data_IF_948037884915
#
_entry.id   IF_948037884915
#
_cell.length_a   1.000
_cell.length_b   1.000
_cell.length_c   1.000
_cell.angle_alpha   90.00
_cell.angle_beta   90.00
_cell.angle_gamma   90.00
#
_symmetry.space_group_name_H-M   'P 1'
#
loop_
_entity.id
_entity.type
_entity.pdbx_description
1 polymer ?
#
# COMPACT_ATOMS: atom_id res chain seq x y z
N UNK A 1 0.76 5.42 38.82
CA UNK A 1 0.71 6.29 37.50
C UNK A 1 -1.11 5.87 36.96
N UNK A 2 -2.00 7.39 36.70
CA UNK A 2 -3.22 6.97 36.50
C UNK A 2 -3.44 7.19 35.20
N UNK A 3 -2.93 7.58 34.41
CA UNK A 3 -3.06 8.33 33.10
C UNK A 3 -1.59 8.18 32.08
N UNK A 4 -1.37 7.71 30.77
CA UNK A 4 -0.53 7.51 29.84
C UNK A 4 -0.89 8.09 28.91
N UNK A 5 -0.40 8.96 28.46
CA UNK A 5 -0.83 9.84 26.80
C UNK A 5 0.73 8.94 26.07
N UNK A 6 0.00 8.81 24.69
CA UNK A 6 0.61 8.30 23.52
C UNK A 6 0.28 8.69 22.09
N UNK A 7 1.73 9.05 21.80
CA UNK A 7 1.59 9.58 20.06
C UNK A 7 0.78 8.52 19.63
N UNK A 8 0.63 9.02 18.09
CA UNK A 8 -0.02 7.82 17.69
C UNK A 8 0.84 7.73 16.25
N UNK A 9 1.52 8.37 15.75
CA UNK A 9 2.09 7.85 14.76
C UNK A 9 3.79 7.34 15.09
N UNK A 10 4.05 6.11 14.38
CA UNK A 10 5.28 5.74 15.27
C UNK A 10 5.35 4.98 16.52
N UNK A 11 4.06 5.42 17.33
CA UNK A 11 4.12 4.82 18.72
C UNK A 11 3.13 3.71 18.59
N UNK A 12 1.75 3.88 18.50
CA UNK A 12 0.58 3.26 17.99
C UNK A 12 0.88 2.42 16.61
N UNK A 13 0.77 3.06 15.63
CA UNK A 13 0.86 2.82 14.12
C UNK A 13 2.17 2.70 13.67
N UNK A 14 3.01 1.75 13.01
CA UNK A 14 4.08 1.92 12.33
C UNK A 14 4.72 2.79 11.84
N UNK A 15 4.26 3.91 11.80
CA UNK A 15 4.22 5.40 11.16
C UNK A 15 4.85 4.72 9.51
N UNK A 16 4.39 4.28 8.72
CA UNK A 16 4.71 3.99 6.94
C UNK A 16 3.28 3.34 6.80
N UNK A 17 2.82 3.89 5.75
CA UNK A 17 1.94 3.45 4.82
C UNK A 17 1.97 2.08 4.33
N UNK A 18 0.77 1.59 3.87
CA UNK A 18 0.38 0.09 3.86
C UNK A 18 -0.57 0.15 3.06
N UNK A 19 -0.63 -0.32 1.77
CA UNK A 19 -1.92 -1.41 1.27
C UNK A 19 -2.56 -1.60 1.91
N UNK A 20 -4.33 -0.86 1.93
CA UNK A 20 -4.95 -2.27 3.17
C UNK A 20 -5.83 -2.90 2.26
N UNK A 21 -6.47 -2.21 0.98
CA UNK A 21 -7.39 -2.96 0.12
C UNK A 21 -6.84 -2.81 -1.43
N UNK A 22 -7.44 -3.11 -2.32
CA UNK A 22 -7.35 -3.41 -3.91
C UNK A 22 -8.50 -3.15 -3.94
N UNK A 23 -9.46 -2.56 -4.85
CA UNK A 23 -10.77 -2.55 -5.63
C UNK A 23 -10.47 -2.39 -7.29
N UNK A 24 -10.68 -3.65 -7.99
CA UNK A 24 -10.60 -3.32 -9.20
C UNK A 24 -11.96 -2.98 -10.05
N UNK A 25 -12.52 -1.97 -10.96
CA UNK A 25 -13.24 -1.60 -11.41
C UNK A 25 -13.70 -2.78 -12.67
N UNK A 26 -14.05 -3.42 -12.77
CA UNK A 26 -13.61 -4.55 -14.21
C UNK A 26 -13.79 -5.52 -14.10
N UNK A 27 -14.13 -6.69 -14.91
CA UNK A 27 -14.36 -8.34 -15.23
C UNK A 27 -12.88 -8.52 -14.70
N UNK A 28 -12.51 -9.11 -13.88
CA UNK A 28 -11.25 -10.11 -13.68
C UNK A 28 -11.14 -11.18 -14.50
N UNK A 29 -11.90 -12.06 -15.56
CA UNK A 29 -11.61 -12.34 -16.59
C UNK A 29 -10.57 -11.66 -17.93
N UNK A 30 -11.48 -10.14 -17.87
CA UNK A 30 -10.21 -9.80 -18.88
C UNK A 30 -9.18 -9.20 -18.38
N UNK A 31 -9.76 -8.47 -16.94
CA UNK A 31 -8.09 -8.14 -16.67
C UNK A 31 -8.02 -8.67 -15.67
N UNK A 32 -6.91 -9.80 -14.91
CA UNK A 32 -6.53 -10.06 -14.16
C UNK A 32 -5.46 -9.20 -12.76
N UNK A 33 -5.94 -9.54 -11.90
CA UNK A 33 -5.39 -8.49 -11.11
C UNK A 33 -3.54 -8.54 -10.99
N UNK A 34 -3.02 -9.45 -10.97
CA UNK A 34 -1.27 -10.08 -11.79
C UNK A 34 -1.24 -8.72 -12.54
N UNK A 35 -1.60 -8.83 -13.43
CA UNK A 35 -1.41 -7.87 -14.89
C UNK A 35 -1.57 -6.41 -14.11
N UNK A 36 -2.75 -5.79 -13.69
CA UNK A 36 -3.22 -5.08 -13.17
C UNK A 36 -1.83 -4.12 -12.18
N UNK A 37 -1.70 -4.98 -11.33
CA UNK A 37 -0.43 -4.66 -10.24
C UNK A 37 0.86 -4.77 -11.13
N UNK A 38 1.25 -5.60 -11.67
CA UNK A 38 2.47 -5.18 -12.40
C UNK A 38 2.87 -3.99 -13.39
N UNK A 39 1.21 -3.75 -13.94
CA UNK A 39 1.82 -2.53 -14.71
C UNK A 39 1.39 -1.31 -13.32
N UNK A 40 0.83 -1.07 -12.33
CA UNK A 40 0.57 -0.23 -11.32
C UNK A 40 2.37 -0.09 -10.89
N UNK A 41 2.55 -1.23 -10.21
CA UNK A 41 3.99 -1.32 -9.60
C UNK A 41 5.34 -1.09 -10.28
N UNK A 42 4.99 -1.09 -11.53
CA UNK A 42 5.75 -0.39 -12.66
C UNK A 42 5.79 1.20 -12.39
N UNK A 43 4.91 1.47 -12.65
CA UNK A 43 4.41 2.97 -12.72
C UNK A 43 4.82 3.75 -11.35
N UNK A 44 4.91 3.06 -10.53
CA UNK A 44 4.74 3.18 -9.11
C UNK A 44 6.26 2.97 -8.45
N UNK A 45 7.20 2.23 -9.65
CA UNK A 45 8.50 1.90 -9.05
C UNK A 45 9.77 2.90 -8.40
N UNK A 46 9.70 4.09 -9.38
CA UNK A 46 10.57 4.92 -8.79
C UNK A 46 10.01 6.63 -8.19
N UNK A 47 8.46 6.04 -7.80
CA UNK A 47 7.98 7.28 -6.85
C UNK A 47 8.52 7.25 -5.52
N UNK A 48 9.35 8.53 -5.11
CA UNK A 48 9.92 8.32 -3.83
C UNK A 48 8.28 9.18 -2.85
N UNK A 49 7.59 9.07 -3.09
CA UNK A 49 5.86 9.29 -2.59
C UNK A 49 5.51 8.20 -1.14
N UNK A 50 6.10 8.27 0.07
CA UNK A 50 5.15 7.23 0.88
C UNK A 50 4.29 6.27 0.25
N UNK A 51 3.47 6.95 -0.01
CA UNK A 51 2.28 6.11 -0.88
C UNK A 51 2.97 5.25 -2.04
N UNK A 52 3.63 6.03 -2.89
CA UNK A 52 4.01 5.61 -3.97
C UNK A 52 5.04 3.86 -3.37
N UNK A 53 5.84 4.21 -3.02
CA UNK A 53 6.89 3.57 -2.33
C UNK A 53 5.93 2.40 -1.17
N UNK A 54 4.48 2.58 -0.43
CA UNK A 54 3.77 1.41 -0.11
C UNK A 54 2.73 0.72 -1.59
N UNK A 55 2.55 1.34 -2.28
CA UNK A 55 2.28 0.60 -3.64
C UNK A 55 3.12 -0.50 -4.31
N UNK A 56 4.10 -0.30 -4.19
CA UNK A 56 5.48 -1.29 -5.50
C UNK A 56 5.53 -1.82 -4.37
N UNK A 57 5.71 -1.59 -2.94
CA UNK A 57 5.81 -2.87 -2.16
C UNK A 57 4.60 -3.69 -1.96
N UNK A 58 3.70 -3.79 -2.08
CA UNK A 58 2.43 -4.08 -2.07
C UNK A 58 2.48 -4.92 -3.20
N UNK A 59 2.85 -4.54 -4.63
CA UNK A 59 2.84 -5.37 -5.53
C UNK A 59 4.12 -6.39 -5.73
N UNK A 60 5.29 -5.92 -5.68
CA UNK A 60 6.35 -7.21 -5.31
C UNK A 60 6.00 -8.24 -4.10
N UNK A 61 4.87 -8.20 -3.04
CA UNK A 61 4.22 -8.93 -1.79
C UNK A 61 3.50 -10.04 -2.44
N UNK A 62 2.76 -10.05 -3.67
CA UNK A 62 1.65 -10.36 -4.67
C UNK A 62 1.96 -11.19 -4.97
#
# INVERSE_FOLDING_TARGET
IKTVMFDKTGTITHGVPRVMRVLLLGDVATLPLRKVLAVVGTAEASSEHPLGVAVTKYCKEV
#
